data_IF_932104494553
#
_entry.id   IF_932104494553
#
_cell.length_a   1.000
_cell.length_b   1.000
_cell.length_c   1.000
_cell.angle_alpha   90.00
_cell.angle_beta   90.00
_cell.angle_gamma   90.00
#
_symmetry.space_group_name_H-M   'P 1'
#
loop_
_entity.id
_entity.type
_entity.pdbx_description
1 polymer ?
#
# COMPACT_ATOMS: atom_id res chain seq x y z
N UNK A 1 -0.78 -0.11 26.40
CA UNK A 1 -1.28 0.49 24.93
C UNK A 1 -2.04 0.52 24.16
N UNK A 2 -3.23 1.16 23.78
CA UNK A 2 -4.74 1.16 23.06
C UNK A 2 -4.61 0.37 22.17
N UNK A 3 -5.04 -0.62 21.48
CA UNK A 3 -5.07 -1.75 20.68
C UNK A 3 -5.89 -1.30 19.38
N UNK A 4 -6.51 0.26 20.08
CA UNK A 4 -7.49 1.07 18.82
C UNK A 4 -6.28 1.56 17.97
N UNK A 5 -4.62 1.69 18.13
CA UNK A 5 -4.43 2.55 17.03
C UNK A 5 -3.87 1.73 15.81
N UNK A 6 -3.93 0.34 15.97
CA UNK A 6 -3.62 -0.52 15.10
C UNK A 6 -4.70 -0.67 14.00
N UNK A 7 -6.01 -0.78 14.54
CA UNK A 7 -6.88 -0.73 13.68
C UNK A 7 -6.82 0.74 12.70
N UNK A 8 -6.81 1.87 13.14
CA UNK A 8 -6.24 2.83 12.88
C UNK A 8 -5.36 2.89 11.41
N UNK A 9 -4.33 2.71 11.82
CA UNK A 9 -3.52 2.22 10.99
C UNK A 9 -3.68 1.32 9.50
N UNK A 10 -4.37 -0.14 10.19
CA UNK A 10 -4.61 -1.05 9.18
C UNK A 10 -5.66 -0.04 8.00
N UNK A 11 -6.71 0.66 8.85
CA UNK A 11 -8.13 1.27 7.92
C UNK A 11 -7.44 2.11 7.08
N UNK A 12 -5.98 2.68 7.09
CA UNK A 12 -5.83 3.94 6.69
C UNK A 12 -4.91 2.88 5.22
N UNK A 13 -3.96 2.04 5.68
CA UNK A 13 -3.07 1.49 4.47
C UNK A 13 -4.36 0.61 3.70
N UNK A 14 -5.49 0.60 4.02
CA UNK A 14 -6.69 -0.05 3.59
C UNK A 14 -6.71 0.77 2.52
N UNK A 15 -7.52 1.98 3.35
CA UNK A 15 -8.12 2.55 2.22
C UNK A 15 -6.80 3.37 0.65
N UNK A 16 -5.47 3.39 1.29
CA UNK A 16 -4.74 3.85 0.42
C UNK A 16 -4.49 2.71 -0.77
N UNK A 17 -4.51 1.32 -0.25
CA UNK A 17 -4.26 0.17 -0.94
C UNK A 17 -5.50 0.12 -2.03
N UNK A 18 -6.88 0.19 -1.35
CA UNK A 18 -7.73 0.24 -2.29
C UNK A 18 -7.96 1.60 -2.96
N UNK A 19 -7.35 2.83 -2.94
CA UNK A 19 -7.31 4.62 -3.93
C UNK A 19 -5.97 3.74 -4.68
N UNK A 20 -5.43 2.87 -4.64
CA UNK A 20 -4.64 2.73 -5.55
C UNK A 20 -4.63 1.85 -6.81
N UNK A 21 -4.45 1.71 -7.89
CA UNK A 21 -4.06 0.47 -9.37
C UNK A 21 -3.12 -0.50 -8.48
N UNK A 22 -3.88 -1.68 -8.24
CA UNK A 22 -2.75 -2.85 -7.92
C UNK A 22 -2.77 -3.40 -9.12
N UNK A 23 -2.76 -3.03 -10.35
CA UNK A 23 -2.28 -3.51 -11.96
C UNK A 23 -3.01 -5.00 -11.67
N UNK A 24 -4.10 -5.40 -11.37
CA UNK A 24 -5.00 -6.55 -11.17
C UNK A 24 -4.27 -7.44 -10.61
N UNK A 25 -2.71 -7.63 -9.49
CA UNK A 25 -2.05 -8.31 -9.11
C UNK A 25 -2.47 -8.64 -7.48
N UNK A 26 -3.44 -7.38 -7.12
CA UNK A 26 -3.72 -7.71 -6.05
C UNK A 26 -5.11 -8.86 -5.43
N UNK A 27 -4.84 -9.51 -4.80
CA UNK A 27 -5.94 -10.40 -4.15
C UNK A 27 -7.32 -9.56 -4.32
N UNK A 28 -8.53 -9.85 -4.80
CA UNK A 28 -9.25 -8.83 -5.05
C UNK A 28 -9.83 -8.47 -3.12
N UNK A 29 -10.62 -7.49 -3.32
CA UNK A 29 -10.55 -6.86 -2.36
C UNK A 29 -11.01 -7.38 -1.36
N UNK A 30 -11.88 -8.36 -1.25
CA UNK A 30 -13.29 -9.07 -0.64
C UNK A 30 -11.57 -10.53 0.05
N UNK A 31 -10.99 -11.04 -0.30
CA UNK A 31 -10.01 -11.85 0.18
C UNK A 31 -9.25 -11.28 1.05
N UNK A 32 -8.50 -10.35 0.62
CA UNK A 32 -7.71 -9.11 1.83
C UNK A 32 -8.33 -9.02 2.70
N UNK A 33 -9.62 -8.32 2.91
CA UNK A 33 -10.45 -8.33 3.63
C UNK A 33 -10.50 -9.35 4.10
N UNK A 34 -10.95 -10.42 4.16
CA UNK A 34 -11.27 -11.78 4.53
C UNK A 34 -10.33 -12.46 5.52
N UNK A 35 -8.58 -12.47 4.98
CA UNK A 35 -7.43 -12.26 5.51
C UNK A 35 -7.65 -11.69 7.03
N UNK A 36 -7.85 -9.96 6.36
CA UNK A 36 -7.75 -9.18 7.47
C UNK A 36 -8.74 -9.70 9.01
N UNK A 37 -10.09 -9.64 8.90
CA UNK A 37 -10.58 -10.06 9.47
C UNK A 37 -10.58 -11.80 10.47
N UNK A 38 -9.79 -12.52 9.46
CA UNK A 38 -9.10 -13.38 10.40
C UNK A 38 -7.94 -13.79 10.55
N UNK A 39 -6.78 -13.24 10.64
CA UNK A 39 -5.57 -12.49 11.32
C UNK A 39 -5.56 -11.30 12.25
N UNK A 40 -6.23 -10.70 11.77
CA UNK A 40 -6.54 -9.55 12.81
C UNK A 40 -6.26 -9.44 14.23
N UNK A 41 -7.45 -10.52 14.68
CA UNK A 41 -7.78 -10.57 16.32
C UNK A 41 -6.24 -11.36 17.01
N UNK A 42 -5.80 -12.19 16.03
CA UNK A 42 -4.41 -12.76 16.39
C UNK A 42 -2.97 -11.96 16.60
N UNK A 43 -2.52 -10.99 15.06
CA UNK A 43 -1.81 -10.12 14.97
C UNK A 43 -1.85 -9.05 15.83
N UNK A 44 -2.86 -8.61 16.09
CA UNK A 44 -3.27 -6.85 16.78
C UNK A 44 -3.08 -7.51 18.32
N UNK A 45 -2.83 -8.42 18.99
CA UNK A 45 -2.41 -8.22 20.30
C UNK A 45 -0.72 -8.24 20.71
N UNK A 46 -0.53 -9.34 19.18
CA UNK A 46 1.31 -9.23 19.25
C UNK A 46 1.55 -7.71 19.28
N UNK A 47 1.29 -7.00 17.67
CA UNK A 47 2.05 -5.73 17.26
C UNK A 47 1.64 -5.03 18.44
N UNK A 48 0.66 -4.78 19.14
CA UNK A 48 0.00 -4.31 20.16
C UNK A 48 1.28 -4.49 21.29
N UNK A 49 1.71 -5.41 21.43
CA UNK A 49 2.88 -5.95 22.61
C UNK A 49 4.18 -5.85 22.04
N UNK A 50 4.71 -5.99 20.80
CA UNK A 50 5.46 -5.21 20.33
C UNK A 50 6.02 -3.75 20.43
N UNK A 51 4.85 -3.14 19.90
CA UNK A 51 4.96 -1.91 19.81
C UNK A 51 5.20 -1.17 21.62
N UNK A 52 4.39 -2.10 22.72
CA UNK A 52 4.09 -1.63 24.13
C UNK A 52 6.12 -2.20 24.51
N UNK A 53 6.83 -3.40 23.87
CA UNK A 53 8.49 -4.00 24.26
C UNK A 53 8.93 -2.19 23.83
N UNK A 54 8.64 -1.97 22.64
CA UNK A 54 9.79 -0.97 21.77
C UNK A 54 9.60 0.44 22.14
N UNK A 55 8.47 0.93 22.79
CA UNK A 55 8.12 2.42 22.45
C UNK A 55 8.04 2.79 23.99
N UNK A 56 7.00 1.87 24.67
CA UNK A 56 6.78 2.07 26.10
C UNK A 56 7.65 1.65 27.35
N UNK A 57 8.18 0.52 27.10
CA UNK A 57 9.07 0.16 28.05
C UNK A 57 10.37 0.73 28.21
N UNK A 58 10.60 1.53 27.27
CA UNK A 58 12.24 2.47 27.26
C UNK A 58 11.61 3.74 27.77
N UNK A 59 10.60 4.05 27.11
CA UNK A 59 10.31 5.52 27.90
C UNK A 59 9.96 5.07 29.21
N UNK A 60 9.79 4.08 29.64
CA UNK A 60 8.96 4.19 31.28
C UNK A 60 10.61 3.65 31.88
N UNK A 61 11.43 3.21 31.31
CA UNK A 61 12.55 3.02 31.97
C UNK A 61 13.48 4.33 32.11
N UNK A 62 13.54 5.51 30.94
CA UNK A 62 14.06 6.72 30.59
C UNK A 62 13.34 7.71 32.15
N UNK A 63 11.76 7.10 32.28
CA UNK A 63 10.68 8.10 33.07
C UNK A 63 10.80 7.71 34.62
N UNK A 64 11.39 6.59 35.11
CA UNK A 64 11.92 5.91 36.21
C UNK A 64 13.18 6.43 36.30
N UNK A 65 14.07 6.64 35.79
CA UNK A 65 15.97 7.31 35.93
C UNK A 65 15.63 8.31 36.03
N UNK A 66 14.67 9.24 35.20
CA UNK A 66 14.22 10.32 35.61
C UNK A 66 14.10 11.13 36.69
N UNK A 67 12.62 9.88 37.52
CA UNK A 67 12.24 9.95 38.79
C UNK A 67 13.26 9.93 40.01
N UNK A 68 14.30 9.27 39.52
CA UNK A 68 15.45 9.13 40.65
C UNK A 68 16.24 10.53 41.07
N UNK A 69 16.82 11.37 39.66
CA UNK A 69 17.48 12.58 40.08
C UNK A 69 17.12 13.89 39.82
N UNK A 70 15.95 13.96 39.71
CA UNK A 70 15.23 15.23 40.00
C UNK A 70 13.80 15.00 40.55
N UNK A 71 13.38 15.96 41.74
CA UNK A 71 12.16 15.92 42.04
C UNK A 71 11.15 16.86 41.54
N UNK A 72 9.69 17.02 41.71
CA UNK A 72 9.33 17.67 40.98
C UNK A 72 7.97 16.59 40.33
N UNK A 73 7.10 16.98 39.70
CA UNK A 73 5.19 16.69 39.49
C UNK A 73 5.49 15.68 38.23
N UNK A 74 4.67 13.96 39.00
CA UNK A 74 4.54 13.27 38.07
C UNK A 74 4.42 13.69 36.49
N UNK A 75 3.52 14.36 35.70
CA UNK A 75 2.82 14.19 34.98
C UNK A 75 3.73 15.35 33.84
N UNK A 76 4.71 16.22 34.43
CA UNK A 76 5.37 16.80 33.48
C UNK A 76 6.48 15.63 32.95
N UNK A 77 7.09 14.89 33.70
CA UNK A 77 8.05 14.00 33.47
C UNK A 77 8.13 12.49 32.44
N UNK A 78 6.45 12.14 32.58
CA UNK A 78 5.94 11.01 31.42
C UNK A 78 5.76 11.82 30.46
N UNK A 79 5.21 13.20 30.36
CA UNK A 79 5.38 14.14 29.11
C UNK A 79 6.56 14.35 28.26
N UNK A 80 7.40 14.42 29.27
CA UNK A 80 9.08 14.47 28.87
C UNK A 80 9.49 13.15 28.34
N UNK A 81 9.50 11.91 29.20
CA UNK A 81 9.89 11.07 28.54
C UNK A 81 9.38 10.62 27.11
N UNK A 82 7.74 10.81 27.35
CA UNK A 82 7.62 10.16 26.18
C UNK A 82 7.97 10.93 24.97
N UNK A 83 7.89 12.34 24.77
CA UNK A 83 8.50 13.02 23.68
C UNK A 83 10.50 12.87 23.79
N UNK A 84 10.98 12.64 24.79
CA UNK A 84 12.41 11.87 23.99
C UNK A 84 12.51 10.71 24.03
N UNK A 85 11.39 10.06 23.80
CA UNK A 85 11.43 8.78 23.31
C UNK A 85 11.09 8.50 21.66
N UNK A 86 9.96 9.41 22.05
CA UNK A 86 9.53 9.91 20.42
C UNK A 86 10.47 10.32 19.68
N UNK A 87 11.09 11.43 19.96
CA UNK A 87 12.43 12.44 19.42
C UNK A 87 13.60 11.33 18.55
N UNK A 88 14.26 10.12 19.74
CA UNK A 88 14.84 9.28 19.56
C UNK A 88 14.48 8.20 18.63
N UNK A 89 13.01 8.06 18.60
CA UNK A 89 13.03 7.00 17.65
C UNK A 89 12.51 7.36 16.00
N UNK A 90 12.16 8.86 15.75
CA UNK A 90 12.46 9.93 14.75
C UNK A 90 13.76 10.41 14.38
N UNK A 91 14.86 9.98 15.52
CA UNK A 91 16.18 10.30 14.44
C UNK A 91 16.67 9.27 14.15
N UNK A 92 16.18 7.97 14.42
CA UNK A 92 16.24 6.88 13.87
C UNK A 92 15.74 6.27 12.33
N UNK A 93 14.74 6.74 12.93
CA UNK A 93 14.16 6.59 11.61
C UNK A 93 14.42 7.06 10.16
N UNK A 94 14.54 8.76 10.61
CA UNK A 94 15.10 9.51 9.67
C UNK A 94 16.37 8.96 8.87
N UNK A 95 17.12 8.38 10.44
CA UNK A 95 19.04 8.33 9.89
C UNK A 95 18.94 6.83 8.99
N UNK A 96 18.07 5.87 9.25
CA UNK A 96 18.06 4.52 8.67
C UNK A 96 16.78 4.48 7.38
N UNK A 97 15.75 5.14 7.76
CA UNK A 97 14.70 5.04 6.07
C UNK A 97 14.57 6.46 5.60
N UNK A 98 15.10 7.25 5.93
CA UNK A 98 15.28 8.77 5.00
C UNK A 98 13.95 9.11 5.18
N UNK A 99 13.30 9.19 5.74
CA UNK A 99 12.09 9.37 6.04
C UNK A 99 11.44 10.83 6.78
N UNK A 100 10.47 11.71 6.77
CA UNK A 100 10.95 13.60 7.09
C UNK A 100 10.52 13.53 8.71
N UNK A 101 11.68 13.37 9.55
CA UNK A 101 11.68 14.05 10.60
C UNK A 101 10.53 14.47 11.38
N UNK A 102 10.34 15.54 10.77
CA UNK A 102 9.23 16.21 11.85
C UNK A 102 7.78 15.39 11.21
N UNK A 103 7.29 14.88 10.47
CA UNK A 103 6.22 13.89 10.38
C UNK A 103 6.00 12.78 11.41
N UNK A 104 7.47 12.08 11.17
CA UNK A 104 7.80 10.75 11.74
C UNK A 104 7.48 10.99 13.50
N UNK A 105 7.93 11.90 13.99
CA UNK A 105 8.18 12.29 15.19
C UNK A 105 7.05 12.96 15.86
N UNK A 106 6.21 13.73 14.87
CA UNK A 106 4.98 14.63 15.30
C UNK A 106 3.93 13.28 15.26
N UNK A 107 4.24 12.11 14.55
CA UNK A 107 3.03 10.71 14.69
C UNK A 107 3.60 9.99 16.41
N UNK A 108 4.72 9.68 16.38
CA UNK A 108 4.77 8.68 17.16
C UNK A 108 5.21 9.56 18.76
N UNK A 109 5.16 11.10 18.82
CA UNK A 109 4.94 11.65 20.19
C UNK A 109 3.05 11.35 20.62
N UNK A 110 2.64 11.73 18.87
CA UNK A 110 0.80 12.01 19.36
C UNK A 110 0.36 10.19 19.69
N UNK A 111 1.63 9.27 19.13
CA UNK A 111 1.29 7.80 19.61
C UNK A 111 1.51 7.29 20.88
N UNK A 112 2.46 8.28 21.46
CA UNK A 112 3.68 8.07 22.77
C UNK A 112 2.27 8.47 23.88
N UNK A 113 1.85 10.16 23.80
CA UNK A 113 1.21 10.88 24.75
C UNK A 113 -0.11 10.07 25.17
N UNK A 114 -0.79 9.72 24.24
CA UNK A 114 -2.43 8.96 24.87
C UNK A 114 -2.40 7.87 25.31
N UNK A 115 -1.49 6.89 25.30
CA UNK A 115 -1.39 5.95 26.04
C UNK A 115 -0.66 6.03 27.48
N UNK A 116 0.15 6.96 27.26
CA UNK A 116 0.73 7.74 29.25
C UNK A 116 -0.60 8.10 29.80
N UNK A 117 -1.13 9.14 28.91
CA UNK A 117 -2.19 9.63 29.98
C UNK A 117 -3.05 9.02 30.30
N UNK A 118 -3.84 7.65 29.24
CA UNK A 118 -4.49 7.17 29.51
C UNK A 118 -4.33 6.34 31.09
N UNK A 119 -2.83 5.62 30.92
CA UNK A 119 -2.54 4.91 32.12
C UNK A 119 -2.48 5.64 33.03
N UNK A 120 -2.37 6.77 33.55
CA UNK A 120 -2.54 7.87 34.96
C UNK A 120 -3.80 7.39 35.03
N UNK A 121 -4.81 8.04 34.22
CA UNK A 121 -6.73 7.44 34.99
C UNK A 121 -6.98 6.05 35.03
N UNK A 122 -6.58 5.60 34.55
CA UNK A 122 -6.75 3.84 34.89
C UNK A 122 -6.10 3.79 35.98
N UNK A 123 -5.08 3.86 36.59
CA UNK A 123 -4.62 3.43 37.63
C UNK A 123 -5.10 4.01 39.29
N UNK A 124 -6.13 5.05 39.32
CA UNK A 124 -6.51 5.56 40.15
C UNK A 124 -7.71 4.52 40.40
N UNK A 125 -8.36 3.57 39.62
CA UNK A 125 -9.41 2.96 39.85
C UNK A 125 -9.29 1.48 40.06
N UNK A 126 -9.30 1.00 41.22
CA UNK A 126 -8.99 -0.98 41.55
C UNK A 126 -9.74 -1.64 40.89
N UNK A 127 -9.37 -1.62 39.49
CA UNK A 127 -10.28 -3.02 38.81
C UNK A 127 -8.94 -4.17 38.83
N UNK A 128 -10.31 -5.03 39.23
CA UNK A 128 -9.13 -6.45 38.83
C UNK A 128 -8.64 -6.27 37.32
N UNK A 129 -7.13 -7.09 37.10
CA UNK A 129 -6.69 -6.37 36.18
C UNK A 129 -7.22 -7.47 35.03
N UNK A 130 -7.61 -8.82 35.24
CA UNK A 130 -8.13 -9.74 34.16
C UNK A 130 -9.16 -8.81 33.77
N UNK A 131 -10.38 -8.03 34.38
CA UNK A 131 -11.66 -7.21 34.00
C UNK A 131 -11.06 -6.37 33.33
N UNK A 132 -9.86 -5.86 33.56
CA UNK A 132 -9.30 -4.53 32.35
C UNK A 132 -8.98 -4.86 31.27
N UNK A 133 -8.38 -6.43 31.38
CA UNK A 133 -7.90 -7.12 30.05
C UNK A 133 -9.03 -7.18 29.25
N UNK A 134 -10.28 -8.01 29.28
CA UNK A 134 -11.44 -8.61 28.91
C UNK A 134 -11.72 -7.16 28.34
N UNK A 135 -12.21 -6.05 29.21
CA UNK A 135 -12.99 -5.01 28.46
C UNK A 135 -12.13 -3.88 27.61
N UNK A 136 -11.14 -4.08 27.98
CA UNK A 136 -10.51 -3.34 26.91
C UNK A 136 -10.20 -4.19 25.72
N UNK A 137 -10.16 -5.80 25.54
CA UNK A 137 -10.19 -6.55 24.55
C UNK A 137 -11.69 -6.15 23.70
N UNK A 138 -12.63 -6.16 24.04
CA UNK A 138 -13.76 -6.11 23.88
C UNK A 138 -13.93 -4.77 23.14
N UNK A 139 -13.82 -3.67 23.91
CA UNK A 139 -13.58 -2.41 23.43
C UNK A 139 -12.95 -2.01 22.19
N UNK A 140 -11.91 -3.05 21.81
CA UNK A 140 -11.04 -2.51 20.84
C UNK A 140 -11.70 -3.86 19.47
N UNK A 141 -11.95 -4.89 19.90
CA UNK A 141 -12.55 -5.80 18.94
C UNK A 141 -13.84 -4.71 18.25
N UNK A 142 -14.71 -4.19 19.47
CA UNK A 142 -16.11 -3.21 19.09
C UNK A 142 -15.60 -1.89 18.26
N UNK A 143 -14.41 -1.11 18.48
CA UNK A 143 -13.99 -0.51 17.67
C UNK A 143 -13.04 -0.68 16.33
N UNK A 144 -12.46 -1.54 16.29
CA UNK A 144 -12.21 -2.09 15.18
C UNK A 144 -13.58 -2.68 14.31
N UNK A 145 -14.64 -3.30 14.59
CA UNK A 145 -15.81 -4.04 14.11
C UNK A 145 -16.18 -2.52 13.23
N UNK A 146 -16.61 -1.12 14.11
CA UNK A 146 -16.96 -0.33 13.92
C UNK A 146 -16.27 0.25 12.40
N UNK A 147 -14.71 0.36 12.59
CA UNK A 147 -13.81 1.28 11.60
C UNK A 147 -14.49 0.29 10.81
N UNK A 148 -14.19 -1.04 10.62
CA UNK A 148 -14.26 -1.58 9.21
C UNK A 148 -16.24 -1.61 8.65
N UNK A 149 -16.97 -1.76 9.49
CA UNK A 149 -18.02 -1.93 8.95
C UNK A 149 -18.54 -0.29 8.49
N UNK A 150 -17.73 0.62 9.15
CA UNK A 150 -18.12 2.33 8.72
C UNK A 150 -17.44 2.02 7.44
N UNK A 151 -15.86 1.65 6.50
CA UNK A 151 -15.61 1.22 6.02
C UNK A 151 -15.77 0.55 4.95
N UNK A 152 -16.74 -0.67 4.99
CA UNK A 152 -17.53 -1.19 3.99
C UNK A 152 -18.69 -0.69 3.98
N UNK A 153 -19.19 -0.03 4.93
CA UNK A 153 -20.24 0.47 4.23
C UNK A 153 -20.09 2.02 3.27
N UNK A 154 -18.98 2.83 3.58
CA UNK A 154 -18.38 4.00 2.75
C UNK A 154 -18.01 3.13 1.51
N UNK A 155 -17.40 2.03 1.00
CA UNK A 155 -17.57 1.31 0.16
C UNK A 155 -18.55 1.12 -0.98
N UNK A 156 -19.71 0.33 -0.04
CA UNK A 156 -20.79 -0.43 -0.72
C UNK A 156 -21.94 0.71 -1.00
N UNK A 157 -21.71 2.30 -0.21
CA UNK A 157 -22.31 3.26 -0.14
C UNK A 157 -21.88 4.56 -1.24
N UNK A 158 -20.73 3.84 -2.30
CA UNK A 158 -19.83 4.71 -3.01
C UNK A 158 -19.26 6.45 -2.38
N UNK A 159 -19.00 6.32 -1.20
CA UNK A 159 -18.74 7.38 -0.37
C UNK A 159 -17.61 7.26 -0.78
N UNK A 160 -16.35 5.93 -0.13
CA UNK A 160 -15.13 5.73 -1.33
C UNK A 160 -14.89 5.76 -2.62
N UNK A 161 -14.78 6.30 -3.43
CA UNK A 161 -14.10 6.26 -4.80
C UNK A 161 -13.15 5.63 -5.13
N UNK A 162 -13.70 3.94 -5.27
CA UNK A 162 -13.08 3.34 -6.27
C UNK A 162 -11.93 3.93 -7.19
N UNK A 163 -11.33 3.14 -6.94
CA UNK A 163 -10.23 2.88 -8.36
C UNK A 163 -11.22 3.28 -9.74
N UNK A 164 -10.91 3.77 -11.06
CA UNK A 164 -11.77 3.72 -12.28
C UNK A 164 -10.46 3.43 -12.77
N UNK A 165 -10.21 3.06 -13.98
CA UNK A 165 -8.89 3.77 -15.37
C UNK A 165 -9.75 4.50 -15.49
N UNK A 166 -8.29 5.00 -16.25
CA UNK A 166 -8.76 6.44 -16.71
C UNK A 166 -9.72 6.21 -18.61
N UNK A 167 -10.41 6.64 -18.61
CA UNK A 167 -10.85 6.26 -20.07
C UNK A 167 -10.16 6.97 -21.54
N UNK A 168 -9.21 6.41 -21.81
CA UNK A 168 -8.36 7.47 -22.65
C UNK A 168 -8.94 7.10 -24.23
N UNK A 169 -9.35 8.15 -24.78
CA UNK A 169 -9.66 8.13 -26.70
C UNK A 169 -8.41 7.42 -27.52
N UNK A 170 -9.01 6.66 -28.35
CA UNK A 170 -7.59 6.76 -29.30
C UNK A 170 -6.60 7.61 -29.96
N UNK A 171 -7.30 8.79 -29.66
CA UNK A 171 -5.98 10.24 -29.77
C UNK A 171 -5.36 10.68 -28.41
N UNK A 172 -5.69 10.04 -27.44
CA UNK A 172 -5.04 9.84 -26.27
C UNK A 172 -4.11 8.89 -26.13
N UNK A 173 -4.43 7.71 -26.70
CA UNK A 173 -3.63 6.47 -26.74
C UNK A 173 -2.10 6.88 -27.75
N UNK A 174 -2.52 7.46 -28.89
CA UNK A 174 -1.55 7.90 -29.86
C UNK A 174 -0.19 8.81 -28.91
N UNK A 175 1.14 8.57 -29.46
CA UNK A 175 1.98 8.76 -28.99
C UNK A 175 3.28 8.13 -28.56
N UNK A 176 4.03 8.05 -28.06
CA UNK A 176 5.77 7.18 -27.10
C UNK A 176 5.06 7.33 -25.85
N UNK A 177 4.95 5.66 -25.49
CA UNK A 177 4.93 4.69 -23.95
C UNK A 177 5.98 4.31 -24.14
N UNK A 178 6.69 4.67 -22.57
CA UNK A 178 8.12 4.16 -22.46
C UNK A 178 8.05 3.32 -20.71
N UNK A 179 8.40 2.35 -20.72
CA UNK A 179 8.99 1.61 -19.77
C UNK A 179 10.23 1.32 -19.11
N UNK A 180 10.70 0.69 -18.22
CA UNK A 180 11.95 0.38 -17.54
C UNK A 180 12.48 -0.44 -18.92
N UNK A 181 13.84 -0.32 -18.91
CA UNK A 181 15.01 -1.27 -19.46
C UNK A 181 15.24 -0.49 -20.98
N UNK A 182 14.63 0.78 -21.14
CA UNK A 182 14.37 0.98 -22.42
C UNK A 182 13.37 0.71 -23.36
N UNK A 183 12.11 0.20 -23.11
CA UNK A 183 11.11 -0.16 -23.53
C UNK A 183 10.01 0.86 -24.09
N UNK A 184 10.11 0.94 -25.32
CA UNK A 184 9.52 1.61 -25.66
C UNK A 184 8.36 1.41 -26.79
N UNK A 185 7.19 1.78 -26.33
CA UNK A 185 5.78 1.35 -27.29
C UNK A 185 5.41 3.29 -28.20
N UNK A 186 5.48 3.18 -29.34
CA UNK A 186 4.50 4.41 -30.06
C UNK A 186 3.60 4.05 -30.77
N UNK A 187 2.50 4.95 -30.68
CA UNK A 187 1.32 4.50 -30.94
C UNK A 187 0.83 5.46 -31.78
N UNK A 188 0.22 5.37 -33.33
CA UNK A 188 0.60 5.91 -34.24
C UNK A 188 -1.61 6.01 -34.37
N UNK A 189 -1.77 7.54 -35.16
CA UNK A 189 -3.37 7.41 -35.47
C UNK A 189 -3.83 6.68 -36.61
N UNK A 190 -2.89 6.20 -37.43
CA UNK A 190 -3.57 4.90 -38.34
C UNK A 190 -4.14 3.93 -37.98
N UNK A 191 -3.81 3.59 -36.66
CA UNK A 191 -3.34 2.30 -36.20
C UNK A 191 -2.20 1.05 -35.92
N UNK A 192 -1.05 2.46 -36.50
CA UNK A 192 0.46 1.56 -36.13
C UNK A 192 1.12 1.41 -35.28
N UNK A 193 1.65 0.26 -34.73
CA UNK A 193 2.37 0.15 -33.91
C UNK A 193 3.89 0.18 -34.14
N UNK A 194 4.56 0.37 -33.04
CA UNK A 194 6.30 0.54 -33.25
C UNK A 194 6.99 0.27 -32.09
N UNK A 195 7.57 -0.90 -31.95
CA UNK A 195 8.11 -1.02 -30.46
C UNK A 195 9.99 -1.22 -30.42
N UNK A 196 10.47 -0.93 -29.60
CA UNK A 196 11.58 -1.55 -29.12
C UNK A 196 11.90 -1.98 -28.11
N UNK A 197 12.30 -2.75 -27.58
CA UNK A 197 12.52 -3.68 -26.83
C UNK A 197 11.31 -3.82 -25.53
N UNK A 198 10.46 -3.85 -26.22
CA UNK A 198 9.15 -3.78 -25.74
C UNK A 198 8.98 -5.12 -25.08
N UNK A 199 8.65 -5.47 -23.79
CA UNK A 199 8.14 -6.62 -23.10
C UNK A 199 6.87 -7.43 -23.76
N UNK A 200 6.89 -8.48 -24.53
CA UNK A 200 5.72 -9.04 -24.92
C UNK A 200 5.67 -10.44 -24.56
N UNK A 201 4.34 -11.32 -24.76
CA UNK A 201 4.17 -12.61 -24.37
C UNK A 201 4.88 -13.45 -25.38
N UNK A 202 5.30 -14.68 -25.05
CA UNK A 202 6.34 -15.17 -25.41
C UNK A 202 5.34 -16.76 -26.38
N UNK A 203 5.97 -16.96 -27.25
CA UNK A 203 5.26 -17.75 -27.87
C UNK A 203 5.28 -19.34 -27.24
N UNK A 204 4.43 -20.31 -27.37
CA UNK A 204 4.20 -21.57 -27.23
C UNK A 204 5.90 -22.51 -27.22
N UNK A 205 6.59 -21.89 -28.24
CA UNK A 205 7.77 -22.55 -28.66
C UNK A 205 8.67 -22.45 -27.49
N UNK A 206 8.41 -21.82 -26.66
CA UNK A 206 8.96 -21.80 -25.18
C UNK A 206 11.03 -21.20 -25.35
N UNK A 207 11.20 -20.93 -26.45
CA UNK A 207 12.84 -20.08 -26.73
C UNK A 207 12.20 -18.76 -25.87
N UNK A 208 12.20 -18.49 -24.94
CA UNK A 208 12.68 -17.64 -24.16
C UNK A 208 14.47 -17.53 -24.01
N UNK A 209 15.32 -16.52 -24.55
CA UNK A 209 16.54 -16.83 -23.72
C UNK A 209 16.20 -16.10 -22.55
N UNK A 210 16.96 -16.84 -22.32
CA UNK A 210 17.19 -16.89 -20.67
C UNK A 210 16.33 -17.13 -18.94
N UNK A 211 15.84 -17.96 -19.61
CA UNK A 211 14.19 -18.37 -18.36
C UNK A 211 13.81 -17.33 -17.72
N UNK A 212 13.61 -16.32 -18.41
CA UNK A 212 12.49 -15.04 -18.52
C UNK A 212 11.25 -15.27 -18.73
N UNK A 213 10.59 -15.17 -17.85
CA UNK A 213 8.72 -14.91 -18.82
C UNK A 213 8.13 -14.32 -19.62
N UNK A 214 9.39 -13.50 -20.47
CA UNK A 214 8.75 -12.70 -21.44
C UNK A 214 9.84 -12.43 -22.08
N UNK A 215 9.85 -12.43 -23.71
CA UNK A 215 10.28 -12.14 -24.74
C UNK A 215 10.38 -10.49 -24.73
N UNK A 216 11.45 -10.23 -25.35
CA UNK A 216 11.88 -8.57 -25.66
C UNK A 216 11.39 -7.90 -27.57
N UNK A 217 10.50 -7.66 -28.02
CA UNK A 217 10.36 -7.11 -29.07
C UNK A 217 10.93 -5.87 -29.25
N UNK A 218 11.50 -6.10 -30.87
CA UNK A 218 11.63 -4.95 -31.64
C UNK A 218 11.11 -5.01 -33.20
N UNK A 219 10.28 -4.45 -33.50
CA UNK A 219 9.14 -4.79 -34.41
C UNK A 219 8.13 -3.73 -34.53
N UNK A 220 7.14 -3.96 -35.92
CA UNK A 220 6.49 -2.69 -36.02
C UNK A 220 4.94 -3.98 -36.12
N UNK A 221 4.00 -2.99 -36.40
CA UNK A 221 2.72 -4.25 -36.13
C UNK A 221 1.38 -3.12 -36.14
N UNK A 222 0.27 -3.64 -35.76
CA UNK A 222 -0.68 -2.44 -35.45
C UNK A 222 -1.10 -2.42 -34.30
N UNK A 223 -2.07 -1.97 -33.81
CA UNK A 223 -3.28 -1.43 -32.45
C UNK A 223 -4.54 -1.07 -32.89
N UNK A 224 -5.24 -1.93 -31.65
CA UNK A 224 -6.10 -1.63 -31.41
C UNK A 224 -6.50 -1.08 -30.11
N UNK A 225 -7.64 -0.53 -29.66
CA UNK A 225 -8.49 0.37 -28.71
C UNK A 225 -9.50 -0.84 -28.33
N UNK A 226 -9.39 -2.26 -27.57
CA UNK A 226 -10.20 -2.67 -26.93
C UNK A 226 -10.45 -2.86 -25.43
N UNK A 227 -10.62 -3.86 -24.81
CA UNK A 227 -10.48 -4.44 -23.09
C UNK A 227 -10.29 -5.38 -23.05
N UNK A 228 -9.69 -5.62 -22.11
CA UNK A 228 -9.06 -6.49 -21.76
C UNK A 228 -9.88 -7.55 -20.71
N UNK A 229 -9.57 -9.09 -20.30
CA UNK A 229 -10.54 -10.04 -20.30
C UNK A 229 -11.65 -9.43 -18.98
N UNK A 230 -10.73 -8.72 -17.85
CA UNK A 230 -11.28 -8.12 -16.59
C UNK A 230 -12.48 -6.52 -17.46
N UNK A 231 -12.65 -6.32 -18.74
CA UNK A 231 -13.50 -5.51 -19.05
C UNK A 231 -13.03 -4.11 -18.71
N UNK A 232 -11.10 -3.64 -18.59
CA UNK A 232 -10.99 -2.66 -18.58
C UNK A 232 -10.20 -2.14 -19.65
N UNK A 233 -10.45 -1.09 -20.06
CA UNK A 233 -9.72 -0.39 -21.38
C UNK A 233 -8.27 -0.37 -21.50
N UNK A 234 -8.41 -1.43 -22.88
CA UNK A 234 -6.44 -1.88 -23.07
C UNK A 234 -6.32 -1.33 -24.63
N UNK A 235 -4.99 -1.41 -24.79
CA UNK A 235 -4.69 -1.77 -26.49
C UNK A 235 -4.22 -3.12 -26.71
N UNK A 236 -5.06 -3.92 -27.66
CA UNK A 236 -4.30 -5.23 -27.98
C UNK A 236 -3.21 -4.56 -28.75
N UNK A 237 -2.35 -4.90 -29.14
CA UNK A 237 -1.24 -5.09 -30.03
C UNK A 237 -0.89 -6.10 -30.42
N UNK A 238 -0.71 -6.22 -31.89
CA UNK A 238 -0.61 -6.93 -33.11
C UNK A 238 0.76 -6.77 -33.53
N UNK A 239 2.28 -7.41 -33.57
CA UNK A 239 2.88 -7.30 -33.82
C UNK A 239 3.84 -8.15 -34.48
N UNK A 240 4.28 -7.70 -35.49
CA UNK A 240 5.07 -8.53 -36.80
C UNK A 240 5.41 -9.51 -36.10
N UNK A 241 5.64 -10.82 -36.99
CA UNK A 241 6.03 -12.57 -36.67
C UNK A 241 7.52 -12.06 -36.12
N UNK A 242 7.80 -12.85 -34.67
CA UNK A 242 8.94 -12.48 -34.21
C UNK A 242 8.69 -11.56 -33.02
N UNK A 243 7.93 -11.03 -32.96
CA UNK A 243 7.66 -10.37 -31.13
C UNK A 243 6.21 -11.20 -30.81
N UNK A 244 6.34 -12.36 -30.40
CA UNK A 244 5.21 -12.96 -29.57
C UNK A 244 4.12 -12.88 -30.26
N UNK A 245 3.16 -13.51 -28.91
CA UNK A 245 1.93 -13.63 -29.44
C UNK A 245 1.16 -12.07 -29.11
N UNK A 246 -0.18 -11.89 -29.26
CA UNK A 246 -0.78 -10.74 -29.46
C UNK A 246 -0.79 -10.37 -27.95
N UNK A 247 -0.63 -8.95 -27.43
CA UNK A 247 -0.37 -8.87 -26.26
C UNK A 247 -1.39 -7.72 -25.66
N UNK A 248 -2.17 -7.79 -24.36
CA UNK A 248 -3.45 -7.18 -24.21
C UNK A 248 -2.22 -5.69 -23.19
N UNK A 249 -2.34 -4.46 -23.15
CA UNK A 249 -1.72 -3.26 -22.60
C UNK A 249 -2.94 -2.36 -21.60
N UNK A 250 -3.16 -3.12 -20.81
CA UNK A 250 -4.28 -2.70 -20.05
C UNK A 250 -4.22 -1.02 -19.97
N UNK A 251 -5.36 -0.32 -19.55
CA UNK A 251 -5.27 1.02 -19.25
C UNK A 251 -5.18 1.55 -17.62
N UNK A 252 -4.02 1.74 -16.91
CA UNK A 252 -3.87 2.03 -15.77
C UNK A 252 -3.36 3.89 -15.50
N UNK A 253 -3.23 4.46 -14.63
CA UNK A 253 -2.60 5.64 -13.92
C UNK A 253 -3.42 6.96 -13.40
N UNK A 254 -3.82 7.91 -13.66
CA UNK A 254 -4.73 8.68 -13.97
C UNK A 254 -4.78 9.89 -15.19
N UNK A 255 -6.03 10.45 -15.08
CA UNK A 255 -5.99 11.16 -16.51
C UNK A 255 -4.92 11.89 -16.47
N UNK A 256 -4.26 12.72 -15.63
CA UNK A 256 -2.96 13.23 -16.01
C UNK A 256 -1.62 12.78 -15.68
N UNK A 257 -1.77 11.42 -15.54
CA UNK A 257 -0.54 10.50 -15.82
C UNK A 257 -1.07 9.36 -16.31
N UNK A 258 -1.48 8.72 -17.48
CA UNK A 258 -1.88 7.95 -17.77
C UNK A 258 -0.58 6.74 -17.97
N UNK A 259 -0.93 5.60 -17.32
CA UNK A 259 -0.13 4.48 -17.83
C UNK A 259 -0.57 3.14 -18.56
N UNK A 260 0.29 2.20 -19.07
CA UNK A 260 -0.43 0.96 -20.18
C UNK A 260 0.72 -0.04 -19.20
N UNK A 261 -0.24 -1.21 -18.83
CA UNK A 261 0.11 -2.17 -18.29
C UNK A 261 -0.03 -3.60 -18.86
N UNK A 262 0.75 -4.47 -18.56
CA UNK A 262 0.37 -6.18 -19.04
C UNK A 262 1.36 -6.98 -18.13
N UNK A 263 0.55 -7.82 -18.03
CA UNK A 263 0.89 -9.21 -17.04
C UNK A 263 1.94 -9.82 -17.92
N UNK A 264 2.73 -9.91 -17.83
CA UNK A 264 3.55 -11.54 -18.98
C UNK A 264 4.50 -12.70 -18.42
N UNK A 265 4.22 -13.71 -18.67
CA UNK A 265 4.36 -15.13 -18.05
C UNK A 265 3.73 -15.60 -17.82
N UNK A 266 3.48 -16.72 -16.57
CA UNK A 266 2.56 -17.47 -16.46
C UNK A 266 1.98 -16.65 -15.19
N UNK A 267 0.22 -16.90 -15.33
CA UNK A 267 -0.44 -16.40 -14.44
C UNK A 267 -0.48 -16.47 -12.61
N UNK A 268 0.34 -17.13 -12.53
CA UNK A 268 0.56 -17.53 -11.12
C UNK A 268 1.63 -16.91 -10.69
N UNK A 269 2.86 -16.62 -11.45
CA UNK A 269 4.07 -16.30 -11.10
C UNK A 269 4.77 -14.84 -12.18
N UNK A 270 4.07 -14.58 -12.92
CA UNK A 270 3.80 -13.30 -14.13
C UNK A 270 4.43 -12.15 -13.51
N UNK A 271 4.85 -11.26 -14.19
CA UNK A 271 5.59 -10.01 -14.31
C UNK A 271 5.05 -8.69 -14.56
N UNK A 272 4.52 -7.51 -14.12
CA UNK A 272 3.75 -6.79 -14.35
C UNK A 272 4.71 -5.99 -14.76
N UNK A 273 4.65 -5.59 -15.97
CA UNK A 273 5.47 -4.72 -17.22
C UNK A 273 4.55 -2.79 -16.97
N UNK A 274 5.22 -2.17 -16.82
CA UNK A 274 4.49 -0.51 -17.56
C UNK A 274 5.05 0.39 -18.09
N UNK A 275 4.48 0.83 -18.76
CA UNK A 275 4.40 2.05 -19.44
C UNK A 275 4.08 3.12 -19.20
N UNK A 276 4.60 4.43 -18.95
CA UNK A 276 4.41 5.67 -18.89
C UNK A 276 4.12 6.37 -19.78
N UNK A 277 3.42 7.38 -19.92
CA UNK A 277 2.94 8.23 -21.23
C UNK A 277 4.11 9.35 -21.28
N UNK A 278 5.04 9.53 -22.25
CA UNK A 278 5.53 10.41 -22.32
C UNK A 278 4.32 12.01 -23.02
N UNK A 279 4.86 12.80 -22.35
CA UNK A 279 4.42 13.96 -22.90
C UNK A 279 5.09 14.31 -24.55
N UNK A 280 4.20 14.88 -25.37
CA UNK A 280 4.87 15.33 -26.69
C UNK A 280 5.57 16.62 -26.25
#
# INVERSE_FOLDING_TARGET
>A
MNAAQLPTAGLLWWIWSTSQDQYETGYGGAFGILCLLMFAPLLLPFLGLLLSAVLTLPAAVLARAAFRRFGGPEWSRRVLGAAATAVGWGAVTAALLHWPFVSTASVLTALGLLPALGMAYVRTRSWSRWGLWWRSALVCAGLFTLALGGGLAACATGLMPQYEPPDLTRAQLTGVWRGDDGAELRLTRDGRAEAHRLPTEANDDGTVPDGKDHGLCAGTGTWERGEDDAHRPAVLLHLDTGCGLDTHWSVSGTKAAPQLFAHLGDPDAGVVRVLDRTGD
#
